data_IF_536966536107
#
_entry.id   IF_536966536107
#
_cell.length_a   1.000
_cell.length_b   1.000
_cell.length_c   1.000
_cell.angle_alpha   90.00
_cell.angle_beta   90.00
_cell.angle_gamma   90.00
#
_symmetry.space_group_name_H-M   'P 1'
#
loop_
_entity.id
_entity.type
_entity.pdbx_description
1 polymer ?
#
# COMPACT_ATOMS: atom_id res chain seq x y z
N UNK A 1 36.13 -17.13 14.03
CA UNK A 1 34.84 -16.49 14.36
C UNK A 1 33.75 -17.16 14.38
N UNK A 2 33.77 -16.51 15.84
CA UNK A 2 32.36 -17.52 16.61
C UNK A 2 31.15 -17.58 15.52
N UNK A 3 30.02 -18.61 16.14
CA UNK A 3 29.03 -18.55 14.93
C UNK A 3 27.98 -17.69 15.42
N UNK A 4 28.11 -17.75 16.96
CA UNK A 4 27.22 -16.66 17.31
C UNK A 4 27.60 -15.29 17.12
N UNK A 5 28.60 -14.60 17.40
CA UNK A 5 29.24 -13.23 16.95
C UNK A 5 28.37 -12.77 15.70
N UNK A 6 28.71 -14.01 14.20
CA UNK A 6 27.88 -14.49 12.92
C UNK A 6 26.20 -13.96 13.04
N UNK A 7 25.52 -14.54 14.09
CA UNK A 7 24.27 -15.17 13.90
C UNK A 7 23.73 -13.35 14.43
N UNK A 8 24.58 -12.63 15.64
CA UNK A 8 23.95 -11.70 16.10
C UNK A 8 24.48 -10.18 15.20
N UNK A 9 25.38 -10.87 14.11
CA UNK A 9 25.62 -9.30 13.32
C UNK A 9 24.36 -9.24 12.03
N UNK A 10 24.37 -10.68 11.84
CA UNK A 10 23.16 -10.89 11.02
C UNK A 10 21.95 -10.31 11.67
N UNK A 11 21.13 -10.34 12.64
CA UNK A 11 20.21 -10.06 13.49
C UNK A 11 19.78 -8.46 13.06
N UNK A 12 21.00 -8.23 13.86
CA UNK A 12 21.09 -6.73 13.27
C UNK A 12 21.02 -5.89 12.13
N UNK A 13 21.38 -6.81 11.18
CA UNK A 13 21.31 -6.80 9.30
C UNK A 13 20.30 -6.78 9.28
N UNK A 14 19.31 -7.84 9.26
CA UNK A 14 18.17 -8.16 9.24
C UNK A 14 17.38 -6.74 10.08
N UNK A 15 17.27 -6.52 11.33
CA UNK A 15 16.40 -5.51 11.88
C UNK A 15 16.47 -4.29 11.58
N UNK A 16 18.09 -3.68 11.00
CA UNK A 16 18.40 -2.41 9.96
C UNK A 16 17.21 -2.57 9.10
N UNK A 17 17.43 -3.57 8.10
CA UNK A 17 17.13 -3.84 6.68
C UNK A 17 15.17 -3.37 7.16
N UNK A 18 14.75 -4.01 8.01
CA UNK A 18 13.35 -4.29 8.75
C UNK A 18 12.89 -2.70 8.65
N UNK A 19 13.95 -2.01 9.58
CA UNK A 19 13.09 -0.54 9.61
C UNK A 19 13.61 0.07 8.69
N UNK A 20 14.70 -0.32 7.87
CA UNK A 20 14.64 0.53 6.46
C UNK A 20 13.55 0.29 5.42
N UNK A 21 13.06 -0.73 5.24
CA UNK A 21 11.87 -1.37 4.24
C UNK A 21 10.21 -0.43 5.12
N UNK A 22 10.23 -0.72 6.33
CA UNK A 22 9.05 0.17 7.69
C UNK A 22 8.84 1.46 7.46
N UNK A 23 10.42 1.95 7.24
CA UNK A 23 10.48 3.56 7.01
C UNK A 23 10.18 4.42 5.23
N UNK A 24 10.98 3.31 4.86
CA UNK A 24 10.96 3.92 3.32
C UNK A 24 10.03 3.88 2.60
N UNK A 25 8.68 3.19 2.93
CA UNK A 25 6.85 3.70 2.08
C UNK A 25 6.73 4.88 3.05
N UNK A 26 6.80 4.92 4.34
CA UNK A 26 6.32 6.44 5.10
C UNK A 26 6.88 7.77 4.91
N UNK A 27 8.29 7.63 3.79
CA UNK A 27 8.37 8.86 3.96
C UNK A 27 8.10 9.51 2.61
N UNK A 28 7.75 8.47 1.52
CA UNK A 28 7.22 8.91 0.02
C UNK A 28 6.08 8.63 0.75
N UNK A 29 4.83 8.06 1.21
CA UNK A 29 3.33 8.27 1.18
C UNK A 29 3.05 9.39 2.14
N UNK A 30 3.97 10.23 2.98
CA UNK A 30 3.85 11.36 3.41
C UNK A 30 3.34 12.33 2.20
N UNK A 31 4.67 12.54 1.52
CA UNK A 31 4.34 13.79 0.05
C UNK A 31 3.68 13.00 -0.85
N UNK A 32 3.00 11.99 -0.95
CA UNK A 32 1.88 11.34 -1.95
C UNK A 32 0.47 11.97 -1.34
N UNK A 33 0.47 11.65 -0.17
CA UNK A 33 -0.71 11.59 1.02
C UNK A 33 -1.36 13.41 0.65
N UNK A 34 -0.53 13.75 0.86
CA UNK A 34 -0.91 15.52 0.50
C UNK A 34 -1.25 16.24 -0.87
N UNK A 35 -0.20 15.15 -2.19
CA UNK A 35 -0.65 15.44 -3.35
C UNK A 35 -2.32 14.53 -3.87
N UNK A 36 -2.13 13.61 -2.99
CA UNK A 36 -3.57 12.99 -3.15
C UNK A 36 -4.79 14.03 -3.16
N UNK A 37 -4.53 14.14 -1.68
CA UNK A 37 -4.93 15.28 -1.50
C UNK A 37 -5.78 16.48 -2.41
N UNK A 38 -4.63 17.56 -2.63
CA UNK A 38 -4.76 18.66 -3.71
C UNK A 38 -5.16 17.44 -4.79
N UNK A 39 -5.62 16.82 -5.15
CA UNK A 39 -6.23 15.82 -6.59
C UNK A 39 -6.65 15.32 -6.28
N UNK A 40 -7.50 15.57 -5.12
CA UNK A 40 -8.74 14.17 -4.75
C UNK A 40 -9.88 14.30 -5.34
N UNK A 41 -10.49 15.33 -6.47
CA UNK A 41 -11.06 15.41 -7.41
C UNK A 41 -11.25 14.64 -8.49
N UNK A 42 -9.29 14.38 -9.04
CA UNK A 42 -9.31 13.67 -10.18
C UNK A 42 -8.87 11.95 -10.10
N UNK A 43 -8.84 11.61 -8.57
CA UNK A 43 -8.06 10.46 -8.35
C UNK A 43 -9.26 9.27 -7.77
N UNK A 44 -9.76 8.23 -8.18
CA UNK A 44 -11.16 7.70 -8.18
C UNK A 44 -10.59 6.52 -6.92
N UNK A 45 -11.78 6.11 -6.34
CA UNK A 45 -11.26 5.36 -4.75
C UNK A 45 -10.48 3.65 -5.28
N UNK A 46 -10.80 3.43 -6.46
CA UNK A 46 -10.27 2.35 -7.80
C UNK A 46 -8.71 2.92 -7.43
N UNK A 47 -8.33 4.07 -8.13
CA UNK A 47 -6.82 4.65 -8.46
C UNK A 47 -6.25 4.33 -6.74
N UNK A 48 -6.74 5.07 -5.93
CA UNK A 48 -6.41 5.26 -4.57
C UNK A 48 -5.99 3.66 -3.88
N UNK A 49 -7.30 2.71 -4.41
CA UNK A 49 -6.42 0.96 -3.55
C UNK A 49 -5.62 0.69 -4.44
N UNK A 50 -5.50 1.35 -5.91
CA UNK A 50 -4.06 0.53 -6.53
C UNK A 50 -2.82 1.60 -5.79
N UNK A 51 -3.01 2.36 -5.95
CA UNK A 51 -1.59 2.98 -4.97
C UNK A 51 -1.29 2.02 -3.68
N UNK A 52 -2.81 2.33 -2.59
CA UNK A 52 -2.45 1.62 -1.35
C UNK A 52 -1.76 0.33 -1.88
N UNK A 53 -2.41 -0.54 -2.18
CA UNK A 53 -1.57 -1.91 -2.81
C UNK A 53 -0.44 -2.08 -2.83
N UNK A 54 0.10 -0.64 -3.60
CA UNK A 54 1.91 -0.80 -4.23
C UNK A 54 2.81 -0.01 -3.28
N UNK A 55 2.08 0.59 -2.07
CA UNK A 55 2.97 1.28 -0.64
C UNK A 55 2.69 0.09 0.03
N UNK A 56 1.76 -0.67 -0.09
CA UNK A 56 1.57 -1.81 1.05
C UNK A 56 1.07 -2.96 0.62
N UNK A 57 1.93 -3.82 0.01
CA UNK A 57 1.04 -5.59 -0.58
C UNK A 57 0.59 -6.21 0.37
N UNK A 58 -0.46 -7.20 -0.33
CA UNK A 58 -0.95 -7.98 0.71
C UNK A 58 -1.98 -7.75 2.10
N UNK A 59 -2.38 -6.84 1.28
CA UNK A 59 -3.53 -6.23 2.57
C UNK A 59 -4.82 -6.63 2.50
N UNK A 60 -5.67 -6.69 3.13
CA UNK A 60 -7.04 -7.18 3.50
C UNK A 60 -7.62 -6.12 3.48
N UNK A 61 -9.12 -5.67 2.56
CA UNK A 61 -10.26 -4.84 2.71
C UNK A 61 -9.91 -3.60 3.50
N UNK A 62 -9.84 -4.26 4.89
CA UNK A 62 -9.91 -3.96 6.18
C UNK A 62 -8.77 -2.44 6.34
N UNK A 63 -7.18 -3.41 6.46
CA UNK A 63 -6.27 -2.95 6.15
C UNK A 63 -6.02 -1.56 5.16
N UNK A 64 -6.60 -1.79 3.68
CA UNK A 64 -6.47 -0.46 2.49
C UNK A 64 -7.85 -0.07 3.23
N UNK A 65 -8.87 -0.04 3.78
CA UNK A 65 -9.71 0.90 3.91
C UNK A 65 -9.32 2.35 5.29
N UNK A 66 -8.22 1.46 6.14
CA UNK A 66 -7.64 2.03 7.39
C UNK A 66 -6.98 3.31 6.53
N UNK A 67 -6.01 2.79 5.58
CA UNK A 67 -4.70 3.26 5.21
C UNK A 67 -5.84 4.27 4.37
N UNK A 68 -6.40 4.69 3.65
CA UNK A 68 -7.74 5.47 2.70
C UNK A 68 -8.03 6.39 3.87
N UNK A 69 -8.26 5.92 4.94
CA UNK A 69 -9.42 6.78 5.88
C UNK A 69 -8.44 7.89 6.34
N UNK A 70 -6.80 6.87 6.52
CA UNK A 70 -5.43 7.72 7.16
C UNK A 70 -5.25 8.88 6.52
N UNK A 71 -5.12 8.60 5.39
CA UNK A 71 -4.75 9.77 4.17
C UNK A 71 -5.57 10.64 4.16
N UNK A 72 -7.48 10.67 4.58
CA UNK A 72 -8.03 11.81 4.64
C UNK A 72 -8.52 12.68 5.96
N UNK A 73 -7.81 11.86 6.88
CA UNK A 73 -8.01 11.92 8.14
C UNK A 73 -8.10 13.53 8.52
N UNK A 74 -7.06 14.41 7.49
CA UNK A 74 -6.71 15.95 7.62
C UNK A 74 -7.52 17.00 6.86
N UNK A 75 -8.57 16.18 6.13
CA UNK A 75 -10.26 16.59 4.67
C UNK A 75 -11.38 15.83 5.34
N UNK A 76 -11.50 15.32 6.34
CA UNK A 76 -12.70 15.13 6.33
C UNK A 76 -13.22 13.63 6.06
N UNK A 77 -14.52 12.96 6.56
CA UNK A 77 -14.92 11.67 5.93
C UNK A 77 -14.84 11.33 4.66
N UNK A 78 -14.10 11.85 3.70
CA UNK A 78 -13.70 11.95 2.21
C UNK A 78 -13.31 10.43 1.52
N UNK A 79 -13.83 9.36 2.50
CA UNK A 79 -13.56 7.61 1.97
C UNK A 79 -14.22 6.81 2.95
N UNK A 80 -15.24 6.34 2.64
CA UNK A 80 -16.07 5.91 3.15
C UNK A 80 -15.73 4.31 2.96
N UNK A 81 -14.68 4.12 2.43
CA UNK A 81 -14.49 2.49 1.98
C UNK A 81 -15.23 2.17 0.86
N UNK A 82 -15.97 3.05 -0.20
CA UNK A 82 -17.04 3.15 -1.22
C UNK A 82 -16.15 1.83 -2.01
N UNK A 83 -16.58 0.84 -2.26
CA UNK A 83 -16.09 -0.58 -2.67
C UNK A 83 -15.16 -0.21 -3.76
N UNK A 84 -14.36 -1.23 -2.47
CA UNK A 84 -13.01 -2.60 -2.82
C UNK A 84 -14.22 -3.07 -4.39
N UNK A 85 -13.96 -2.99 -5.47
CA UNK A 85 -14.91 -3.23 -6.54
C UNK A 85 -14.14 -4.25 -6.96
N UNK A 86 -14.68 -5.67 -7.08
CA UNK A 86 -14.30 -6.70 -7.56
C UNK A 86 -14.03 -6.17 -9.03
N UNK A 87 -14.66 -5.36 -9.84
CA UNK A 87 -13.52 -4.95 -11.02
C UNK A 87 -12.31 -4.61 -11.50
N UNK A 88 -11.60 -4.27 -9.92
CA UNK A 88 -10.01 -4.33 -9.45
C UNK A 88 -9.12 -5.61 -10.19
N UNK A 89 -9.98 -6.45 -9.69
CA UNK A 89 -9.56 -8.26 -9.48
C UNK A 89 -10.10 -8.06 -11.17
N UNK A 90 -11.30 -8.01 -11.61
CA UNK A 90 -11.64 -8.23 -12.97
C UNK A 90 -10.98 -7.66 -13.82
N UNK A 91 -10.35 -6.19 -14.22
CA UNK A 91 -9.54 -5.78 -14.95
C UNK A 91 -8.11 -6.16 -14.82
N UNK A 92 -7.62 -7.24 -13.51
CA UNK A 92 -6.54 -8.10 -13.75
C UNK A 92 -5.66 -6.34 -13.02
N UNK A 93 -5.97 -6.42 -12.53
CA UNK A 93 -4.84 -5.12 -11.50
C UNK A 93 -4.39 -5.15 -10.50
N UNK A 94 -5.77 -6.38 -9.46
CA UNK A 94 -5.41 -6.74 -8.09
C UNK A 94 -5.93 -8.29 -7.98
N UNK A 95 -5.07 -8.95 -7.30
CA UNK A 95 -5.11 -10.72 -7.40
C UNK A 95 -5.12 -10.66 -5.79
N UNK A 96 -6.17 -11.84 -5.47
CA UNK A 96 -6.42 -12.47 -4.32
C UNK A 96 -4.82 -13.40 -4.07
N UNK A 97 -4.06 -13.24 -3.15
CA UNK A 97 -2.99 -13.85 -2.82
C UNK A 97 -3.41 -15.29 -1.58
N UNK A 98 -4.56 -15.12 -0.88
CA UNK A 98 -4.95 -16.22 -0.04
C UNK A 98 -5.78 -15.48 0.83
N UNK A 99 -5.74 -16.01 2.10
CA UNK A 99 -6.19 -15.56 3.25
C UNK A 99 -5.84 -15.21 4.64
N UNK A 100 -6.17 -14.69 5.46
CA UNK A 100 -5.52 -14.40 7.22
C UNK A 100 -6.30 -15.60 7.69
N UNK A 101 -5.43 -16.45 9.01
CA UNK A 101 -6.22 -17.17 9.89
C UNK A 101 -7.25 -16.73 10.22
N UNK A 102 -7.76 -15.68 9.98
CA UNK A 102 -9.31 -15.03 10.59
C UNK A 102 -10.25 -15.38 9.16
N UNK A 103 -9.64 -15.98 8.24
CA UNK A 103 -10.29 -15.72 7.02
C UNK A 103 -10.65 -14.77 5.96
N UNK A 104 -9.61 -13.65 6.49
CA UNK A 104 -9.93 -12.39 5.12
C UNK A 104 -9.15 -12.64 4.40
N UNK A 105 -9.78 -12.22 3.00
CA UNK A 105 -8.84 -12.11 1.81
C UNK A 105 -7.87 -10.80 1.54
N UNK A 106 -6.80 -11.61 1.72
CA UNK A 106 -5.62 -11.07 1.48
C UNK A 106 -5.43 -10.90 -0.41
N UNK A 107 -4.67 -9.36 -0.08
CA UNK A 107 -4.96 -8.91 -1.88
C UNK A 107 -3.81 -8.13 -2.43
N UNK A 108 -2.81 -8.24 -3.69
CA UNK A 108 -1.84 -7.58 -3.88
C UNK A 108 -2.09 -7.40 -5.56
N UNK A 109 -1.15 -6.40 -5.90
CA UNK A 109 -0.88 -6.13 -7.70
C UNK A 109 -0.80 -7.54 -8.46
N UNK A 110 -1.16 -7.01 -9.44
CA UNK A 110 -0.41 -7.69 -10.35
C UNK A 110 0.40 -7.09 -10.84
N UNK A 111 1.49 -7.68 -11.82
CA UNK A 111 2.22 -6.54 -12.60
C UNK A 111 1.63 -5.95 -13.61
N UNK A 112 0.22 -5.77 -13.92
CA UNK A 112 -0.24 -4.54 -14.84
C UNK A 112 -0.32 -3.65 -13.75
N UNK A 113 -1.11 -4.42 -12.56
CA UNK A 113 -1.60 -3.32 -11.29
C UNK A 113 -0.18 -2.39 -10.56
N UNK A 114 0.98 -3.42 -10.67
CA UNK A 114 2.15 -2.03 -10.33
C UNK A 114 2.19 -1.88 -11.44
N UNK A 115 2.24 -1.11 -12.69
CA UNK A 115 2.91 -0.40 -13.51
C UNK A 115 1.29 1.08 -13.85
N UNK A 116 0.54 0.51 -13.16
CA UNK A 116 -0.42 1.31 -13.36
C UNK A 116 -0.67 2.17 -12.19
N UNK A 117 -0.22 1.31 -10.73
CA UNK A 117 0.33 2.28 -9.51
C UNK A 117 0.92 2.91 -9.63
N UNK A 118 2.66 2.93 -10.58
CA UNK A 118 3.37 3.63 -10.42
C UNK A 118 3.09 4.90 -11.74
N UNK A 119 2.06 4.76 -12.68
CA UNK A 119 1.98 5.74 -13.42
C UNK A 119 0.94 6.80 -12.72
N UNK A 120 0.34 6.19 -11.84
CA UNK A 120 -0.50 6.97 -10.95
C UNK A 120 0.38 8.00 -10.01
N UNK A 121 1.30 7.54 -9.48
CA UNK A 121 1.79 8.07 -8.89
C UNK A 121 3.02 8.98 -9.08
N UNK A 122 3.16 8.34 -10.43
CA UNK A 122 4.03 9.96 -11.16
C UNK A 122 2.97 11.30 -11.83
N UNK A 123 1.93 10.89 -12.09
CA UNK A 123 1.13 12.11 -12.14
C UNK A 123 0.65 12.48 -11.00
N UNK A 124 0.50 12.28 -9.44
CA UNK A 124 -0.18 12.76 -8.51
C UNK A 124 2.05 13.70 -8.25
N UNK A 125 2.84 12.96 -8.74
CA UNK A 125 3.93 14.16 -8.16
C UNK A 125 4.22 14.90 -9.39
N UNK A 126 3.71 15.28 -10.56
CA UNK A 126 3.96 16.04 -11.57
C UNK A 126 2.69 17.00 -11.42
#
# INVERSE_FOLDING_TARGET
MDLESAIRDLQKRVASLEQAVYKAPQATARGLEQRIAEKVDKVGTQDLIVVALRLNAKQTKDQIKAVLSDWGKAYGNWFEGGNFSGRLVKKGLVKKDGQTDTGDDLYSLTKKGEIEADNLIAKLQA
#
